data_IF_668782717852
#
_entry.id   IF_668782717852
#
_cell.length_a   1.000
_cell.length_b   1.000
_cell.length_c   1.000
_cell.angle_alpha   90.00
_cell.angle_beta   90.00
_cell.angle_gamma   90.00
#
_symmetry.space_group_name_H-M   'P 1'
#
loop_
_entity.id
_entity.type
_entity.pdbx_description
1 polymer ?
#
# COMPACT_ATOMS: atom_id res chain seq x y z
N UNK A 1 -30.43 26.75 -23.64
CA UNK A 1 -29.97 25.33 -23.66
C UNK A 1 -29.25 25.11 -24.48
N UNK A 2 -27.80 25.28 -24.29
CA UNK A 2 -26.97 25.85 -25.29
C UNK A 2 -25.65 25.07 -24.46
N UNK A 3 -25.60 24.41 -24.13
CA UNK A 3 -24.17 23.65 -23.61
C UNK A 3 -24.00 22.50 -23.96
N UNK A 4 -24.84 21.92 -25.10
CA UNK A 4 -24.92 20.60 -25.87
C UNK A 4 -23.83 20.96 -27.21
N UNK A 5 -23.47 22.05 -27.60
CA UNK A 5 -22.33 22.04 -28.49
C UNK A 5 -21.26 22.29 -28.09
N UNK A 6 -20.99 22.17 -26.80
CA UNK A 6 -19.29 22.23 -26.20
C UNK A 6 -18.84 21.24 -26.37
N UNK A 7 -19.60 19.62 -26.59
CA UNK A 7 -18.80 18.65 -26.15
C UNK A 7 -18.24 18.26 -27.63
N UNK A 8 -18.80 18.77 -28.68
CA UNK A 8 -17.77 18.77 -29.93
C UNK A 8 -16.55 19.44 -30.32
N UNK A 9 -16.29 20.44 -29.22
CA UNK A 9 -15.61 21.30 -29.21
C UNK A 9 -14.24 20.90 -28.38
N UNK A 10 -14.36 19.79 -27.68
CA UNK A 10 -13.20 18.89 -26.38
C UNK A 10 -12.27 18.18 -27.19
N UNK A 11 -11.33 18.15 -26.79
CA UNK A 11 -9.96 17.14 -27.55
C UNK A 11 -10.32 15.78 -27.20
N UNK A 12 -10.04 14.87 -28.50
CA UNK A 12 -10.33 13.62 -28.26
C UNK A 12 -10.00 12.61 -27.20
N UNK A 13 -8.85 13.07 -26.23
CA UNK A 13 -8.04 12.25 -25.32
C UNK A 13 -8.97 13.12 -23.74
N UNK A 14 -9.36 14.02 -24.34
CA UNK A 14 -10.52 14.85 -23.06
C UNK A 14 -12.04 14.41 -22.95
N UNK A 15 -12.63 13.95 -24.22
CA UNK A 15 -14.18 13.75 -24.35
C UNK A 15 -14.23 11.90 -22.77
N UNK A 16 -15.55 12.12 -22.41
CA UNK A 16 -16.17 11.43 -21.25
C UNK A 16 -17.30 10.55 -22.37
N UNK A 17 -17.89 9.72 -21.66
CA UNK A 17 -19.00 8.73 -21.91
C UNK A 17 -19.78 9.68 -22.51
N UNK A 18 -20.34 10.52 -21.20
CA UNK A 18 -21.48 11.33 -21.50
C UNK A 18 -21.32 12.68 -22.40
N UNK A 19 -20.08 13.08 -22.70
CA UNK A 19 -19.64 13.67 -24.27
C UNK A 19 -20.05 12.99 -25.61
N UNK A 20 -20.14 11.75 -25.22
CA UNK A 20 -20.51 11.17 -26.45
C UNK A 20 -22.46 11.14 -26.99
N UNK A 21 -22.88 10.79 -25.90
CA UNK A 21 -24.18 10.89 -25.58
C UNK A 21 -24.49 12.53 -26.14
N UNK A 22 -24.07 13.38 -25.83
CA UNK A 22 -24.30 14.83 -25.90
C UNK A 22 -23.63 15.22 -26.98
N UNK A 23 -22.96 14.50 -27.67
CA UNK A 23 -22.90 14.38 -29.55
C UNK A 23 -24.10 13.78 -30.05
N UNK A 24 -24.30 12.78 -29.37
CA UNK A 24 -25.02 11.73 -30.26
C UNK A 24 -26.45 12.90 -30.30
N UNK A 25 -26.87 13.53 -29.24
CA UNK A 25 -27.83 14.12 -29.22
C UNK A 25 -27.93 15.54 -30.17
N UNK A 26 -27.05 16.09 -30.56
CA UNK A 26 -26.95 17.20 -31.76
C UNK A 26 -26.81 16.81 -32.85
N UNK A 27 -26.04 15.44 -32.94
CA UNK A 27 -25.77 14.66 -34.09
C UNK A 27 -27.83 14.69 -34.67
N UNK A 28 -28.16 13.97 -33.53
CA UNK A 28 -29.42 13.90 -33.63
C UNK A 28 -30.81 14.41 -34.12
N UNK A 29 -30.52 15.97 -33.48
CA UNK A 29 -31.28 16.95 -33.91
C UNK A 29 -31.14 17.21 -35.38
N UNK A 30 -29.88 17.66 -35.80
CA UNK A 30 -29.41 17.51 -37.62
C UNK A 30 -30.20 17.03 -38.45
N UNK A 31 -30.00 15.18 -37.60
CA UNK A 31 -30.85 14.23 -38.76
C UNK A 31 -32.68 14.57 -38.19
N UNK A 32 -33.23 15.08 -37.25
CA UNK A 32 -34.32 15.44 -37.23
C UNK A 32 -34.94 16.67 -37.90
N UNK A 33 -34.40 17.42 -38.76
CA UNK A 33 -34.26 18.89 -39.59
C UNK A 33 -33.95 18.18 -40.95
N UNK A 34 -33.59 17.09 -41.03
CA UNK A 34 -33.37 16.69 -42.38
C UNK A 34 -34.30 15.86 -42.57
N UNK A 35 -35.12 14.62 -41.59
CA UNK A 35 -36.12 13.70 -41.79
C UNK A 35 -37.09 15.01 -42.13
N UNK A 36 -37.89 15.97 -41.61
CA UNK A 36 -38.74 16.80 -41.92
C UNK A 36 -38.62 17.67 -42.81
N UNK A 37 -37.42 17.51 -43.30
CA UNK A 37 -37.35 18.40 -44.94
C UNK A 37 -36.87 17.33 -46.39
N UNK A 38 -36.47 15.85 -46.31
CA UNK A 38 -36.19 15.49 -47.07
C UNK A 38 -36.58 13.93 -46.95
N UNK A 39 -37.33 13.49 -45.87
CA UNK A 39 -37.48 12.21 -45.44
C UNK A 39 -36.84 11.47 -45.04
N UNK A 40 -37.74 10.77 -44.51
CA UNK A 40 -36.53 9.24 -44.08
C UNK A 40 -35.74 7.99 -45.31
N UNK A 41 -36.03 8.08 -46.59
CA UNK A 41 -35.26 8.08 -46.93
C UNK A 41 -33.95 8.24 -47.31
N UNK A 42 -33.87 9.51 -47.08
CA UNK A 42 -32.34 10.15 -47.24
C UNK A 42 -30.93 9.99 -46.28
N UNK A 43 -32.28 9.24 -44.94
CA UNK A 43 -30.78 9.25 -43.93
C UNK A 43 -31.18 7.81 -43.48
N UNK A 44 -32.25 6.82 -44.17
CA UNK A 44 -32.19 5.61 -43.87
C UNK A 44 -30.91 4.51 -44.16
N UNK A 45 -29.82 4.82 -45.31
CA UNK A 45 -28.46 4.06 -45.27
C UNK A 45 -27.45 5.09 -44.69
N UNK A 46 -27.55 6.32 -43.99
CA UNK A 46 -26.36 6.81 -43.29
C UNK A 46 -26.60 6.95 -41.77
N UNK A 47 -28.05 6.52 -41.21
CA UNK A 47 -28.20 6.19 -39.40
C UNK A 47 -27.57 5.53 -39.12
N UNK A 48 -27.25 3.88 -39.25
CA UNK A 48 -26.76 2.30 -38.81
C UNK A 48 -25.23 2.85 -38.99
N UNK A 49 -24.56 3.84 -39.84
CA UNK A 49 -23.43 3.90 -39.82
C UNK A 49 -22.57 5.18 -38.94
N UNK A 50 -23.93 5.95 -38.61
CA UNK A 50 -23.15 7.45 -37.41
C UNK A 50 -23.73 6.71 -36.12
N UNK A 51 -24.48 5.92 -35.67
CA UNK A 51 -24.87 5.15 -34.62
C UNK A 51 -23.62 4.51 -34.86
N UNK A 52 -23.03 3.69 -35.45
CA UNK A 52 -21.76 2.32 -35.58
C UNK A 52 -20.68 3.36 -35.01
N UNK A 53 -20.40 4.28 -35.56
CA UNK A 53 -19.43 5.39 -35.29
C UNK A 53 -19.45 6.06 -34.04
N UNK A 54 -20.43 6.37 -33.00
CA UNK A 54 -21.06 6.25 -31.91
C UNK A 54 -20.75 5.32 -31.13
N UNK A 55 -21.20 4.20 -31.69
CA UNK A 55 -20.86 3.20 -30.63
C UNK A 55 -19.44 3.04 -30.79
N UNK A 56 -18.54 3.08 -31.38
CA UNK A 56 -16.67 3.03 -31.37
C UNK A 56 -16.56 3.85 -30.60
N UNK A 57 -16.73 5.29 -30.57
CA UNK A 57 -16.05 6.25 -29.61
C UNK A 57 -16.77 5.91 -28.66
N UNK A 58 -18.09 5.65 -28.13
CA UNK A 58 -18.14 5.17 -26.86
C UNK A 58 -17.46 3.78 -26.07
N UNK A 59 -17.08 3.24 -26.95
CA UNK A 59 -15.86 1.97 -26.26
C UNK A 59 -14.39 2.66 -26.39
N UNK A 60 -14.14 3.69 -27.26
CA UNK A 60 -12.64 3.87 -27.39
C UNK A 60 -12.72 5.38 -25.65
N UNK A 61 -13.80 5.88 -25.75
CA UNK A 61 -13.76 6.83 -24.44
C UNK A 61 -13.86 6.13 -23.30
N UNK A 62 -14.61 4.65 -23.19
CA UNK A 62 -15.00 4.05 -21.54
C UNK A 62 -13.56 3.45 -20.94
N UNK A 63 -12.92 3.05 -22.96
CA UNK A 63 -11.56 2.05 -22.58
C UNK A 63 -10.76 3.80 -22.24
N UNK A 64 -10.87 4.67 -22.24
CA UNK A 64 -9.59 5.71 -22.27
C UNK A 64 -9.87 6.31 -20.43
N UNK A 65 -11.01 6.35 -19.80
CA UNK A 65 -11.70 6.52 -18.85
C UNK A 65 -10.75 5.33 -17.38
N UNK A 66 -10.56 4.34 -18.17
CA UNK A 66 -9.98 2.97 -17.51
C UNK A 66 -8.54 3.01 -18.16
N UNK A 67 -7.78 3.92 -17.96
CA UNK A 67 -6.16 4.15 -17.97
C UNK A 67 -5.66 3.39 -17.08
N UNK A 68 -4.90 2.33 -16.93
CA UNK A 68 -3.92 1.74 -16.19
C UNK A 68 -2.97 2.29 -15.31
N UNK A 69 -2.42 3.65 -15.69
CA UNK A 69 -1.96 4.83 -15.14
C UNK A 69 -2.48 5.52 -14.10
N UNK A 70 -3.87 5.58 -13.99
CA UNK A 70 -4.90 5.99 -13.42
C UNK A 70 -5.52 5.25 -12.39
N UNK A 71 -5.03 3.78 -12.62
CA UNK A 71 -5.63 2.74 -11.84
C UNK A 71 -4.34 2.44 -10.71
N UNK A 72 -3.06 2.61 -11.15
CA UNK A 72 -1.77 2.38 -10.81
C UNK A 72 -1.79 3.65 -9.35
N UNK A 73 -1.85 4.75 -9.90
CA UNK A 73 -1.84 6.12 -9.58
C UNK A 73 -3.04 5.94 -8.11
N UNK A 74 -4.04 5.30 -8.16
CA UNK A 74 -5.11 5.25 -7.45
C UNK A 74 -4.55 4.28 -6.14
N UNK A 75 -4.44 2.88 -6.37
CA UNK A 75 -3.41 1.96 -5.81
C UNK A 75 -1.99 2.21 -5.02
N UNK A 76 -1.69 3.24 -5.48
CA UNK A 76 -0.03 3.79 -4.79
C UNK A 76 -0.51 4.64 -3.77
N UNK A 77 -1.62 5.47 -4.36
CA UNK A 77 -2.06 6.89 -3.36
C UNK A 77 -3.11 5.76 -1.80
N UNK A 78 -3.45 4.90 -2.29
CA UNK A 78 -4.09 4.16 -0.98
C UNK A 78 -3.09 3.34 -0.15
N UNK A 79 -1.99 3.00 -1.11
CA UNK A 79 -0.77 2.38 -0.17
C UNK A 79 -0.43 3.26 0.45
N UNK A 80 0.20 4.69 0.41
CA UNK A 80 0.56 5.83 0.37
C UNK A 80 0.06 5.91 1.74
N UNK A 81 -1.76 6.15 1.76
CA UNK A 81 -3.05 5.89 2.95
C UNK A 81 -2.29 4.93 3.75
N UNK A 82 -1.91 3.78 3.54
CA UNK A 82 -2.15 3.22 4.37
C UNK A 82 -0.73 3.30 5.41
N UNK A 83 0.42 3.16 4.85
CA UNK A 83 2.07 3.62 5.27
C UNK A 83 1.70 4.68 6.05
N UNK A 84 0.82 6.24 6.11
CA UNK A 84 1.21 6.83 6.42
C UNK A 84 -0.02 6.66 7.80
N UNK A 85 -0.92 5.70 7.94
CA UNK A 85 -1.50 5.27 8.98
C UNK A 85 -0.99 4.82 10.01
N UNK A 86 0.13 3.49 9.41
CA UNK A 86 1.05 2.43 10.19
C UNK A 86 1.64 3.24 10.49
N UNK A 87 2.43 4.69 10.26
CA UNK A 87 3.50 5.15 10.71
C UNK A 87 2.67 6.35 11.79
N UNK A 88 1.79 6.60 11.80
CA UNK A 88 1.10 7.11 12.67
C UNK A 88 0.47 6.78 13.95
N UNK A 89 0.34 5.69 13.58
CA UNK A 89 0.18 4.83 14.91
C UNK A 89 1.29 3.99 15.51
N UNK A 90 2.18 3.67 14.95
CA UNK A 90 3.37 3.44 15.35
C UNK A 90 3.96 4.72 16.44
N UNK A 91 4.12 5.98 15.80
CA UNK A 91 4.21 7.19 16.82
C UNK A 91 3.34 7.51 18.05
N UNK A 92 2.00 7.13 17.91
CA UNK A 92 1.05 6.86 18.88
C UNK A 92 1.49 6.11 19.40
N UNK A 93 1.99 4.59 19.29
CA UNK A 93 2.48 3.96 20.22
C UNK A 93 3.68 3.90 21.00
N UNK A 94 4.27 4.15 20.08
CA UNK A 94 5.70 4.85 21.01
C UNK A 94 5.46 6.14 21.97
N UNK A 95 5.02 6.92 21.75
CA UNK A 95 4.66 7.98 22.33
C UNK A 95 3.83 7.90 23.77
N UNK A 96 3.33 6.90 23.51
CA UNK A 96 2.44 6.05 25.12
C UNK A 96 3.43 5.41 25.99
N UNK A 97 4.64 4.81 25.56
CA UNK A 97 5.41 3.87 25.99
C UNK A 97 6.36 4.73 26.37
N UNK A 98 6.56 6.31 25.77
CA UNK A 98 7.19 7.12 26.58
C UNK A 98 6.46 7.76 27.83
N UNK A 99 5.51 7.92 27.56
CA UNK A 99 4.10 8.43 28.65
C UNK A 99 4.34 7.42 29.84
N UNK A 100 4.46 5.94 29.82
CA UNK A 100 4.25 5.70 30.42
C UNK A 100 5.97 5.36 31.52
N UNK A 101 6.68 5.04 30.84
CA UNK A 101 8.57 5.25 31.33
C UNK A 101 8.52 6.82 31.85
N UNK A 102 7.97 8.16 31.45
CA UNK A 102 7.81 9.08 32.50
C UNK A 102 7.55 8.73 33.11
N UNK A 103 5.80 8.52 33.16
CA UNK A 103 4.91 8.10 34.73
C UNK A 103 5.76 7.12 35.76
N UNK A 104 6.53 5.84 35.39
CA UNK A 104 7.19 4.76 36.14
C UNK A 104 8.57 6.02 36.87
N UNK A 105 9.26 6.84 35.91
CA UNK A 105 10.44 7.43 36.68
C UNK A 105 9.81 8.53 37.23
N UNK A 106 8.66 9.07 37.47
CA UNK A 106 8.21 10.08 38.09
C UNK A 106 8.24 9.21 39.40
N UNK A 107 7.29 7.85 39.79
CA UNK A 107 7.18 7.23 40.58
C UNK A 107 8.11 7.04 41.63
N UNK A 108 9.24 6.28 40.88
CA UNK A 108 10.22 5.91 41.07
C UNK A 108 11.17 7.17 42.15
N UNK A 109 11.23 8.00 41.43
CA UNK A 109 12.05 10.20 41.96
C UNK A 109 10.95 10.07 43.28
N UNK A 110 9.75 9.89 43.29
CA UNK A 110 9.01 10.52 44.10
C UNK A 110 9.31 9.67 45.15
N UNK A 111 9.14 8.42 45.59
CA UNK A 111 9.68 7.22 46.01
C UNK A 111 11.27 7.22 46.56
N UNK A 112 12.35 7.61 46.01
CA UNK A 112 12.99 8.09 46.60
C UNK A 112 13.45 9.05 47.40
N UNK A 113 12.67 10.29 46.84
CA UNK A 113 12.66 11.71 47.78
C UNK A 113 11.87 11.22 49.14
N UNK A 114 10.99 10.46 49.34
CA UNK A 114 9.85 10.07 50.30
C UNK A 114 10.90 9.02 50.96
N UNK A 115 11.84 8.21 50.38
CA UNK A 115 12.69 7.73 51.09
C UNK A 115 13.75 8.26 51.98
N UNK A 116 14.45 9.78 51.31
CA UNK A 116 15.15 10.45 51.81
C UNK A 116 14.62 11.51 52.63
N UNK A 117 13.29 11.74 52.76
CA UNK A 117 12.70 12.63 53.51
C UNK A 117 12.64 11.53 54.98
N UNK A 118 12.29 10.50 54.68
CA UNK A 118 12.33 9.61 56.31
C UNK A 118 13.33 9.68 57.04
N UNK A 119 14.58 9.02 56.11
CA UNK A 119 16.10 9.01 56.72
C UNK A 119 16.03 10.25 57.09
N UNK A 120 16.01 11.75 56.77
CA UNK A 120 16.50 12.88 57.65
C UNK A 120 15.64 13.52 58.65
N UNK A 121 14.41 12.75 58.25
CA UNK A 121 13.67 13.42 59.09
C UNK A 121 13.69 11.85 60.93
N UNK A 122 14.47 10.68 60.23
CA UNK A 122 14.53 9.84 61.67
C UNK A 122 16.21 10.13 61.92
N UNK A 123 17.16 11.01 60.84
CA UNK A 123 18.57 11.24 61.38
C UNK A 123 18.32 12.59 62.78
N UNK A 124 17.64 13.32 62.46
CA UNK A 124 16.56 14.31 62.79
C UNK A 124 16.20 13.65 64.42
N UNK A 125 15.17 13.14 64.32
CA UNK A 125 14.83 12.42 65.72
C UNK A 125 15.91 11.94 66.35
N UNK A 126 17.09 11.14 65.73
CA UNK A 126 17.95 10.55 66.75
C UNK A 126 18.87 11.26 67.32
N UNK A 127 19.80 12.43 66.03
CA UNK A 127 20.26 13.75 66.96
C UNK A 127 19.36 14.42 68.06
N UNK A 128 18.06 14.32 67.89
CA UNK A 128 17.35 15.04 69.27
C UNK A 128 17.62 14.42 70.45
N UNK A 129 16.97 12.84 69.91
CA UNK A 129 17.12 11.75 71.60
C UNK A 129 18.80 11.42 71.62
N UNK A 130 19.41 12.04 71.41
CA UNK A 130 20.67 11.77 71.59
C UNK A 130 21.33 13.29 72.58
N UNK A 131 21.48 14.38 71.98
CA UNK A 131 20.90 15.68 72.91
C UNK A 131 20.17 15.21 74.35
N UNK A 132 18.98 14.56 73.77
CA UNK A 132 18.07 14.56 75.33
C UNK A 132 18.59 13.55 76.20
N UNK A 133 19.31 12.33 75.87
CA UNK A 133 19.94 11.21 76.77
C UNK A 133 20.95 11.69 77.40
N UNK A 134 21.60 12.78 76.86
CA UNK A 134 22.88 13.37 77.25
C UNK A 134 22.48 14.51 78.67
N UNK A 135 21.07 15.04 78.62
CA UNK A 135 20.52 15.53 79.50
C UNK A 135 19.70 15.22 80.69
N UNK A 136 18.84 14.03 80.17
CA UNK A 136 18.10 13.25 81.37
C UNK A 136 18.08 11.99 81.14
N UNK A 137 18.05 10.67 81.93
CA UNK A 137 17.25 9.56 82.24
C UNK A 137 16.71 9.46 83.81
N UNK A 138 15.47 8.82 83.63
CA UNK A 138 14.69 9.04 85.18
C UNK A 138 13.62 7.75 84.89
N UNK A 139 13.30 7.09 85.85
CA UNK A 139 12.12 6.51 86.00
C UNK A 139 11.29 5.78 85.08
N UNK A 140 10.73 6.99 84.75
CA UNK A 140 9.51 6.97 83.59
C UNK A 140 9.78 6.61 82.35
N UNK A 141 11.51 6.77 81.68
CA UNK A 141 11.65 6.27 80.16
C UNK A 141 11.20 5.01 80.26
N UNK A 142 11.69 4.43 81.29
CA UNK A 142 11.49 2.33 81.68
C UNK A 142 9.64 2.40 81.08
N UNK A 143 9.24 3.12 81.32
CA UNK A 143 7.57 2.88 81.14
C UNK A 143 7.06 3.65 79.76
N UNK A 144 8.04 4.80 79.24
CA UNK A 144 7.79 5.38 77.86
C UNK A 144 8.28 4.11 76.88
N UNK A 145 9.40 3.72 77.35
CA UNK A 145 9.81 2.40 76.25
C UNK A 145 9.33 1.62 76.42
N UNK A 146 8.10 0.80 77.02
CA UNK A 146 7.21 -0.23 76.91
C UNK A 146 6.06 0.21 76.26
N UNK A 147 5.55 1.38 75.69
CA UNK A 147 4.66 2.03 75.47
C UNK A 147 4.96 2.27 74.14
N UNK A 148 6.59 2.81 73.90
CA UNK A 148 7.26 2.54 72.79
C UNK A 148 7.15 1.14 71.77
N UNK A 149 7.61 0.07 72.93
CA UNK A 149 7.56 -0.92 72.36
C UNK A 149 5.92 -2.12 71.80
N UNK A 150 5.09 -0.90 72.71
CA UNK A 150 3.40 -1.32 72.38
C UNK A 150 3.29 -0.48 70.75
N UNK A 151 3.54 0.67 70.65
CA UNK A 151 3.53 1.00 69.05
C UNK A 151 4.46 0.60 68.23
N UNK A 152 6.10 -0.16 68.71
CA UNK A 152 6.32 -0.63 67.85
C UNK A 152 6.05 -2.42 67.29
N UNK A 153 5.37 -3.02 68.20
CA UNK A 153 4.30 -3.88 67.66
C UNK A 153 3.52 -3.80 67.07
N UNK A 154 2.51 -2.71 66.84
CA UNK A 154 1.76 -2.38 66.17
C UNK A 154 1.68 -2.07 64.64
N UNK A 155 3.21 -1.28 64.28
CA UNK A 155 3.89 -1.23 63.36
C UNK A 155 4.04 -2.18 62.68
N UNK A 156 4.68 -3.63 63.30
CA UNK A 156 5.16 -4.89 63.10
C UNK A 156 4.08 -5.32 62.64
N UNK A 157 2.75 -5.01 62.95
CA UNK A 157 1.44 -5.93 62.76
C UNK A 157 1.56 -5.34 61.11
N UNK A 158 1.06 -4.11 61.22
CA UNK A 158 1.00 -3.67 60.07
C UNK A 158 1.61 -3.82 59.38
N UNK A 159 2.75 -3.84 59.36
CA UNK A 159 4.02 -4.60 57.92
C UNK A 159 3.60 -5.93 57.81
N UNK A 160 3.77 -6.66 58.82
CA UNK A 160 2.82 -7.97 58.45
C UNK A 160 1.72 -8.06 57.62
N UNK A 161 0.89 -7.33 57.79
CA UNK A 161 -0.34 -7.25 56.90
C UNK A 161 -0.59 -7.19 55.47
N UNK A 162 0.64 -6.10 55.23
CA UNK A 162 1.22 -5.35 54.06
C UNK A 162 1.80 -7.02 53.53
N UNK A 163 2.80 -6.95 54.34
CA UNK A 163 3.72 -8.54 53.41
C UNK A 163 3.06 -9.37 52.96
N UNK A 164 2.12 -9.63 53.99
CA UNK A 164 1.36 -11.15 53.20
C UNK A 164 0.38 -10.65 52.26
N UNK A 165 -0.41 -9.73 52.15
CA UNK A 165 -0.90 -9.00 51.24
C UNK A 165 -0.36 -8.86 49.99
N UNK A 166 0.78 -8.58 50.11
CA UNK A 166 1.97 -8.34 48.52
C UNK A 166 2.09 -9.71 48.41
N UNK A 167 2.22 -10.45 49.19
CA UNK A 167 2.76 -12.72 49.02
C UNK A 167 1.29 -12.87 48.22
N UNK A 168 0.27 -12.51 48.42
CA UNK A 168 -0.83 -13.23 48.17
C UNK A 168 -1.33 -12.38 46.29
N UNK A 169 -0.90 -11.31 46.59
CA UNK A 169 -1.15 -10.61 45.26
C UNK A 169 0.08 -11.11 44.45
N UNK A 170 1.41 -11.13 44.85
CA UNK A 170 1.92 -12.08 44.01
C UNK A 170 1.85 -13.24 43.19
N UNK A 171 1.19 -14.11 44.51
CA UNK A 171 0.31 -15.68 43.98
C UNK A 171 -0.90 -15.48 43.24
N UNK A 172 -1.17 -14.10 43.21
CA UNK A 172 -2.48 -13.87 42.13
C UNK A 172 -1.69 -13.60 40.64
N UNK A 173 -0.59 -12.82 40.88
CA UNK A 173 -0.03 -12.28 39.19
C UNK A 173 0.58 -13.50 38.69
N UNK A 174 1.36 -14.03 39.87
CA UNK A 174 1.67 -15.90 38.81
C UNK A 174 0.65 -16.59 38.01
N UNK A 175 -0.59 -17.22 38.90
CA UNK A 175 -1.75 -17.23 38.55
C UNK A 175 -2.53 -16.82 36.74
N UNK A 176 -1.94 -15.60 37.09
CA UNK A 176 -2.55 -14.87 36.23
C UNK A 176 -1.70 -14.70 34.73
N UNK A 177 0.02 -15.05 35.15
CA UNK A 177 0.58 -14.91 34.10
C UNK A 177 0.47 -16.87 33.48
N UNK A 178 0.45 -17.63 34.07
CA UNK A 178 0.23 -18.84 33.88
C UNK A 178 -0.74 -18.81 32.65
N UNK A 179 -2.29 -18.30 33.32
CA UNK A 179 -3.17 -18.56 32.25
C UNK A 179 -2.68 -17.88 30.84
N UNK A 180 -2.22 -17.09 31.16
CA UNK A 180 -1.76 -16.20 29.60
C UNK A 180 -0.65 -16.60 28.73
N UNK A 181 0.13 -17.54 29.48
CA UNK A 181 1.56 -18.41 28.42
C UNK A 181 0.52 -19.70 28.62
N UNK A 182 -0.60 -19.81 28.96
CA UNK A 182 -1.23 -21.07 28.15
C UNK A 182 -1.75 -20.70 27.26
N UNK A 183 -2.34 -19.58 27.28
CA UNK A 183 -3.02 -18.54 25.75
C UNK A 183 -2.19 -18.81 24.99
N UNK A 184 -1.00 -18.13 25.32
CA UNK A 184 0.22 -17.89 24.03
C UNK A 184 0.72 -19.14 23.78
N UNK A 185 0.85 -20.32 24.32
CA UNK A 185 1.53 -21.72 23.82
C UNK A 185 0.31 -21.96 22.66
N UNK A 186 -1.21 -21.94 23.09
CA UNK A 186 -2.31 -22.34 22.22
C UNK A 186 -2.66 -21.77 21.30
N UNK A 187 -2.44 -20.43 20.93
CA UNK A 187 -2.52 -19.51 19.92
C UNK A 187 -1.23 -19.67 19.06
N UNK A 188 -0.09 -19.75 19.57
CA UNK A 188 1.36 -20.25 18.66
C UNK A 188 1.21 -21.83 18.42
N UNK A 189 0.70 -22.35 18.83
CA UNK A 189 0.09 -24.21 18.15
C UNK A 189 -0.88 -23.47 17.11
N UNK A 190 -2.04 -22.48 17.25
CA UNK A 190 -2.73 -22.78 15.82
C UNK A 190 -1.82 -22.10 14.74
N UNK A 191 -1.16 -20.74 14.97
CA UNK A 191 -0.15 -19.95 14.14
C UNK A 191 0.37 -21.58 13.36
N UNK A 192 1.24 -22.36 14.04
CA UNK A 192 1.65 -23.50 13.68
C UNK A 192 1.01 -24.19 12.62
N UNK A 193 -0.33 -24.48 13.07
CA UNK A 193 -1.09 -25.47 12.05
C UNK A 193 -1.74 -24.64 10.61
N UNK A 194 -1.68 -23.17 11.08
CA UNK A 194 -2.23 -22.36 9.51
C UNK A 194 -1.21 -22.19 8.72
N UNK A 195 0.16 -22.28 9.53
CA UNK A 195 1.32 -21.94 8.58
C UNK A 195 1.46 -23.49 7.87
N UNK A 196 1.77 -24.35 8.38
CA UNK A 196 1.28 -25.32 7.29
C UNK A 196 0.34 -25.71 6.31
N UNK A 197 -0.85 -25.99 6.31
CA UNK A 197 -2.16 -25.75 5.65
C UNK A 197 -1.62 -24.37 4.66
N UNK A 198 -1.11 -23.73 4.99
CA UNK A 198 -0.75 -22.73 3.85
C UNK A 198 0.63 -22.72 2.85
N UNK A 199 1.47 -23.57 3.24
CA UNK A 199 2.85 -24.22 2.52
C UNK A 199 2.01 -25.15 1.83
N UNK A 200 1.15 -26.06 2.94
CA UNK A 200 0.65 -26.79 1.42
C UNK A 200 -0.63 -26.57 0.57
N UNK A 201 -0.95 -25.44 0.69
CA UNK A 201 -2.04 -24.82 -0.20
C UNK A 201 -1.29 -24.45 -1.09
N UNK A 202 -0.19 -23.54 -1.03
CA UNK A 202 0.79 -22.76 -1.59
C UNK A 202 1.55 -23.89 -3.16
N UNK A 203 1.98 -25.15 -2.13
CA UNK A 203 2.61 -26.14 -3.21
C UNK A 203 1.38 -26.44 -3.92
N UNK A 204 0.39 -26.60 -3.28
CA UNK A 204 -1.02 -27.48 -4.24
C UNK A 204 -1.26 -26.71 -5.44
N UNK A 205 -1.21 -24.87 -5.31
CA UNK A 205 -0.99 -23.94 -5.98
C UNK A 205 -0.38 -24.41 -7.46
N UNK A 206 0.92 -24.51 -7.04
CA UNK A 206 1.79 -24.62 -7.89
C UNK A 206 2.28 -26.05 -8.82
N UNK A 207 1.51 -26.74 -8.24
CA UNK A 207 1.31 -28.09 -9.02
C UNK A 207 0.22 -28.47 -10.08
N UNK A 208 -1.03 -27.42 -9.35
CA UNK A 208 -2.22 -27.01 -10.29
C UNK A 208 -2.00 -26.80 -11.45
N UNK A 209 -1.12 -25.33 -11.89
CA UNK A 209 -0.53 -24.41 -12.17
C UNK A 209 0.38 -25.11 -13.40
N UNK A 210 1.30 -25.58 -12.94
CA UNK A 210 2.23 -26.68 -13.79
C UNK A 210 1.42 -27.42 -14.75
N UNK A 211 0.25 -28.36 -14.00
CA UNK A 211 -0.62 -29.16 -14.79
C UNK A 211 -1.36 -28.72 -15.87
N UNK A 212 -2.04 -26.96 -15.60
CA UNK A 212 -2.93 -26.36 -16.35
C UNK A 212 -1.68 -25.86 -17.45
N UNK A 213 -0.80 -25.02 -17.35
CA UNK A 213 0.73 -25.08 -18.52
C UNK A 213 0.50 -26.39 -19.04
N UNK A 214 1.20 -27.40 -18.71
CA UNK A 214 1.41 -28.65 -19.13
C UNK A 214 -0.14 -28.71 -20.02
N UNK A 215 -1.35 -28.78 -19.74
CA UNK A 215 -2.49 -29.11 -20.52
C UNK A 215 -2.84 -28.25 -22.02
N UNK A 216 -2.32 -26.81 -21.71
CA UNK A 216 -2.37 -25.73 -23.07
C UNK A 216 -1.25 -26.05 -23.60
N UNK A 217 0.29 -26.66 -23.49
CA UNK A 217 0.97 -27.05 -24.46
C UNK A 217 0.58 -28.16 -25.06
N UNK A 218 -0.22 -29.11 -24.84
CA UNK A 218 -0.64 -29.85 -25.26
C UNK A 218 -1.63 -29.80 -25.94
N UNK A 219 -2.39 -28.59 -25.93
CA UNK A 219 -3.61 -28.44 -26.38
C UNK A 219 -2.92 -27.47 -28.15
N UNK A 220 -2.02 -26.70 -27.79
CA UNK A 220 -1.18 -26.06 -28.65
C UNK A 220 -0.38 -27.01 -30.02
N UNK A 221 -0.38 -28.46 -29.43
CA UNK A 221 0.51 -29.16 -29.58
C UNK A 221 -0.72 -29.90 -30.91
N UNK A 222 -1.82 -30.04 -30.38
CA UNK A 222 -2.69 -31.01 -30.83
C UNK A 222 -3.53 -29.91 -32.03
N UNK A 223 -3.69 -29.06 -31.96
CA UNK A 223 -4.12 -27.61 -32.60
C UNK A 223 -2.91 -27.68 -33.62
N UNK A 224 -1.84 -27.43 -33.65
CA UNK A 224 -0.86 -27.20 -34.63
C UNK A 224 -0.83 -28.67 -35.64
N UNK A 225 -0.92 -30.16 -34.92
CA UNK A 225 -0.99 -31.25 -35.73
C UNK A 225 -2.19 -31.01 -36.40
N UNK A 226 -3.26 -30.60 -35.84
CA UNK A 226 -4.63 -30.84 -37.12
C UNK A 226 -4.56 -29.73 -38.02
N UNK A 227 -3.95 -28.35 -37.67
CA UNK A 227 -3.94 -27.63 -38.81
C UNK A 227 -2.93 -27.94 -39.73
N UNK A 228 -2.01 -28.88 -39.39
CA UNK A 228 -0.80 -29.41 -40.29
C UNK A 228 -1.69 -30.30 -41.80
N UNK A 229 -2.74 -30.98 -40.94
CA UNK A 229 -3.62 -32.33 -41.58
C UNK A 229 -4.56 -31.66 -42.52
N UNK A 230 -4.71 -30.73 -41.82
CA UNK A 230 -5.78 -29.64 -42.62
C UNK A 230 -5.35 -29.04 -44.31
N UNK A 231 -3.86 -28.43 -44.13
CA UNK A 231 -3.01 -28.15 -45.11
C UNK A 231 -2.95 -29.57 -46.41
N UNK A 232 -2.64 -30.45 -45.46
CA UNK A 232 -2.28 -31.74 -46.44
C UNK A 232 -3.61 -31.95 -47.09
N UNK A 233 -4.89 -32.15 -46.90
CA UNK A 233 -5.83 -32.75 -47.39
C UNK A 233 -6.34 -31.32 -48.12
N UNK A 234 -5.70 -29.93 -47.98
CA UNK A 234 -6.30 -29.21 -48.99
C UNK A 234 -4.81 -29.23 -50.12
N UNK A 235 -4.20 -29.67 -49.49
CA UNK A 235 -2.78 -29.54 -51.02
C UNK A 235 -3.66 -30.92 -52.47
N UNK A 236 -3.97 -31.92 -51.38
CA UNK A 236 -4.58 -33.04 -51.98
C UNK A 236 -5.89 -32.94 -52.66
N UNK A 237 -6.40 -32.04 -52.41
CA UNK A 237 -7.81 -31.52 -52.83
C UNK A 237 -7.32 -30.84 -54.46
N UNK A 238 -6.58 -30.26 -54.09
CA UNK A 238 -6.05 -28.87 -55.19
C UNK A 238 -5.44 -30.09 -56.36
N UNK A 239 -4.80 -31.16 -56.00
CA UNK A 239 -3.66 -32.31 -56.78
C UNK A 239 -5.28 -33.12 -57.70
N UNK A 240 -6.04 -33.31 -56.91
CA UNK A 240 -7.39 -34.18 -57.46
C UNK A 240 -8.04 -33.64 -58.53
N UNK A 241 -8.34 -32.12 -58.29
CA UNK A 241 -9.26 -31.56 -59.19
C UNK A 241 -8.15 -31.47 -60.05
N UNK A 242 -6.58 -31.18 -60.16
CA UNK A 242 -5.97 -31.07 -61.16
C UNK A 242 -5.64 -32.20 -62.40
N UNK A 243 -5.63 -33.28 -61.34
CA UNK A 243 -6.09 -34.79 -62.20
C UNK A 243 -7.44 -35.19 -62.86
N UNK A 244 -8.60 -34.48 -62.31
CA UNK A 244 -9.84 -34.82 -62.89
C UNK A 244 -9.86 -33.95 -64.54
N UNK A 245 -9.42 -32.34 -63.85
CA UNK A 245 -8.83 -31.46 -65.57
C UNK A 245 -8.39 -32.24 -66.44
N UNK A 246 -7.35 -32.72 -65.78
CA UNK A 246 -6.44 -33.36 -67.16
C UNK A 246 -7.34 -34.90 -68.05
N UNK A 247 -7.66 -35.43 -67.14
CA UNK A 247 -8.68 -36.87 -67.39
C UNK A 247 -9.49 -35.54 -68.77
N UNK A 248 -10.27 -35.02 -67.94
CA UNK A 248 -11.44 -34.12 -68.95
C UNK A 248 -10.83 -33.69 -69.82
N UNK A 249 -9.49 -32.93 -70.01
CA UNK A 249 -8.76 -32.46 -71.34
C UNK A 249 -8.69 -33.55 -72.43
N UNK A 250 -8.39 -34.99 -71.64
CA UNK A 250 -7.67 -35.86 -72.81
C UNK A 250 -8.85 -36.73 -73.16
N UNK A 251 -10.12 -36.73 -72.37
CA UNK A 251 -11.27 -37.19 -73.19
C UNK A 251 -11.98 -35.52 -74.09
N UNK A 252 -11.52 -34.49 -74.31
CA UNK A 252 -12.26 -34.19 -75.15
C UNK A 252 -11.23 -33.86 -76.32
N UNK A 253 -9.94 -33.85 -76.22
CA UNK A 253 -9.33 -34.49 -77.36
C UNK A 253 -9.33 -35.71 -78.41
N UNK A 254 -9.18 -36.57 -77.62
CA UNK A 254 -9.71 -38.08 -78.12
C UNK A 254 -11.80 -38.22 -78.29
N UNK A 255 -11.77 -37.40 -79.61
CA UNK A 255 -13.40 -36.96 -80.12
C UNK A 255 -14.44 -38.10 -80.03
N UNK A 256 -14.79 -39.11 -78.89
CA UNK A 256 -16.06 -39.31 -78.65
C UNK A 256 -17.05 -38.74 -77.95
N UNK A 257 -18.21 -38.47 -78.33
CA UNK A 257 -19.36 -37.72 -77.76
C UNK A 257 -20.36 -38.58 -77.12
N UNK A 258 -20.80 -38.96 -75.65
CA UNK A 258 -21.90 -39.50 -74.84
C UNK A 258 -22.57 -38.45 -74.56
N UNK A 259 -24.03 -38.43 -74.87
CA UNK A 259 -24.86 -37.60 -74.86
C UNK A 259 -25.39 -37.68 -72.95
N UNK A 260 -25.45 -36.70 -72.38
CA UNK A 260 -26.67 -36.63 -71.25
C UNK A 260 -27.75 -38.41 -70.77
N UNK A 261 -27.72 -38.12 -69.41
CA UNK A 261 -28.97 -38.49 -69.08
C UNK A 261 -28.49 -37.51 -67.11
N UNK A 262 -29.73 -37.41 -66.26
CA UNK A 262 -29.36 -36.00 -65.41
C UNK A 262 -29.70 -37.06 -63.89
N UNK A 263 -28.33 -36.56 -63.54
CA UNK A 263 -28.78 -36.98 -61.45
C UNK A 263 -28.47 -35.14 -61.38
N UNK A 264 -29.15 -34.69 -60.58
CA UNK A 264 -29.21 -32.89 -59.85
C UNK A 264 -28.72 -33.02 -58.48
N UNK A 265 -27.62 -32.66 -58.27
CA UNK A 265 -26.99 -32.32 -57.39
C UNK A 265 -25.26 -31.41 -57.79
N UNK A 266 -24.39 -30.86 -57.41
CA UNK A 266 -23.84 -30.28 -57.58
C UNK A 266 -23.59 -28.17 -58.50
N UNK A 267 -24.77 -28.09 -58.52
CA UNK A 267 -24.79 -26.75 -58.95
C UNK A 267 -24.27 -25.60 -57.61
N UNK A 268 -22.98 -25.68 -57.08
CA UNK A 268 -22.11 -25.07 -56.44
C UNK A 268 -20.79 -24.53 -56.01
N UNK A 269 -20.04 -24.83 -57.07
CA UNK A 269 -18.33 -24.96 -57.20
C UNK A 269 -17.89 -24.60 -58.20
N UNK A 270 -18.45 -23.94 -59.20
CA UNK A 270 -18.16 -23.01 -60.60
C UNK A 270 -17.91 -21.87 -60.52
N UNK A 271 -17.48 -20.86 -59.07
CA UNK A 271 -17.60 -19.82 -59.43
C UNK A 271 -17.10 -19.20 -58.11
N UNK A 272 -15.60 -19.85 -57.72
CA UNK A 272 -14.90 -19.34 -56.98
C UNK A 272 -13.15 -19.26 -57.48
N UNK A 273 -13.23 -18.15 -58.19
CA UNK A 273 -12.47 -17.28 -59.07
C UNK A 273 -11.95 -16.67 -57.51
N UNK A 274 -11.03 -16.88 -56.41
CA UNK A 274 -10.24 -16.28 -55.73
C UNK A 274 -11.11 -14.25 -55.30
N UNK A 275 -11.87 -14.30 -55.08
CA UNK A 275 -12.23 -13.04 -54.48
C UNK A 275 -11.87 -12.50 -53.32
N UNK A 276 -10.69 -12.32 -53.18
CA UNK A 276 -10.14 -12.34 -52.01
C UNK A 276 -10.47 -10.71 -51.21
N UNK A 277 -11.44 -11.09 -50.23
CA UNK A 277 -12.10 -10.01 -49.56
C UNK A 277 -11.07 -9.04 -48.43
N UNK A 278 -10.70 -8.29 -48.74
CA UNK A 278 -9.44 -7.28 -47.84
C UNK A 278 -10.92 -6.94 -46.84
N UNK A 279 -11.62 -7.11 -46.65
CA UNK A 279 -12.53 -6.67 -45.73
C UNK A 279 -12.84 -7.74 -44.27
N UNK A 280 -12.62 -9.10 -44.85
CA UNK A 280 -12.67 -10.41 -44.08
C UNK A 280 -11.92 -10.28 -42.60
N UNK A 281 -12.83 -10.11 -41.49
CA UNK A 281 -12.37 -9.83 -40.03
C UNK A 281 -11.67 -10.67 -39.09
N UNK A 282 -11.50 -11.89 -39.93
CA UNK A 282 -11.34 -13.30 -39.47
C UNK A 282 -9.41 -13.28 -40.32
N UNK A 283 -9.37 -12.88 -41.52
CA UNK A 283 -8.18 -13.02 -42.38
C UNK A 283 -7.14 -12.79 -41.50
N UNK A 284 -6.31 -13.54 -41.46
CA UNK A 284 -5.01 -13.54 -40.89
C UNK A 284 -4.29 -12.27 -41.14
N UNK A 285 -3.87 -11.50 -41.06
CA UNK A 285 -3.46 -9.67 -40.44
C UNK A 285 -2.24 -9.80 -41.36
N UNK A 286 -1.44 -10.40 -40.31
CA UNK A 286 0.25 -10.84 -40.30
C UNK A 286 0.33 -12.67 -40.91
N UNK A 287 1.38 -12.59 -41.77
CA UNK A 287 2.11 -14.03 -41.83
C UNK A 287 2.59 -14.37 -40.85
N UNK A 288 2.84 -16.24 -40.70
CA UNK A 288 3.13 -17.13 -39.87
C UNK A 288 4.63 -16.29 -39.52
N UNK A 289 5.07 -16.12 -40.14
CA UNK A 289 6.87 -15.51 -40.48
C UNK A 289 6.31 -13.58 -39.30
N UNK A 290 5.70 -13.35 -39.49
CA UNK A 290 5.93 -11.51 -38.67
C UNK A 290 4.86 -11.99 -37.56
N UNK A 291 3.89 -13.07 -37.20
CA UNK A 291 3.70 -13.06 -35.99
C UNK A 291 4.59 -14.33 -35.11
N UNK A 292 5.57 -15.05 -35.50
CA UNK A 292 6.63 -15.48 -35.35
C UNK A 292 7.89 -14.58 -34.96
N UNK A 293 8.02 -13.33 -35.55
CA UNK A 293 9.20 -12.41 -35.16
C UNK A 293 8.50 -11.49 -34.27
N UNK A 294 7.31 -11.37 -34.21
CA UNK A 294 6.77 -9.75 -32.87
C UNK A 294 6.86 -11.12 -32.03
N UNK A 295 6.62 -12.58 -31.80
CA UNK A 295 6.16 -13.13 -30.59
C UNK A 295 7.88 -13.39 -29.95
N UNK A 296 9.03 -13.30 -30.86
CA UNK A 296 10.06 -13.26 -30.59
C UNK A 296 10.39 -11.71 -30.18
N UNK A 297 10.08 -10.58 -30.39
CA UNK A 297 10.34 -9.38 -30.06
C UNK A 297 9.96 -8.87 -28.79
N UNK A 298 8.68 -9.87 -28.71
CA UNK A 298 7.88 -9.62 -27.78
C UNK A 298 8.75 -10.34 -26.11
N UNK A 299 8.94 -11.14 -26.47
CA UNK A 299 9.93 -12.55 -25.63
C UNK A 299 11.37 -11.78 -25.36
N UNK A 300 12.01 -11.13 -26.16
CA UNK A 300 13.10 -10.20 -25.60
C UNK A 300 12.27 -8.97 -25.07
N UNK A 301 11.71 -8.03 -25.37
CA UNK A 301 11.31 -7.27 -24.60
C UNK A 301 10.73 -7.30 -23.20
N UNK A 302 10.29 -8.57 -22.89
CA UNK A 302 9.78 -9.38 -21.34
C UNK A 302 10.86 -9.83 -20.61
N UNK A 303 11.83 -10.24 -21.54
CA UNK A 303 13.01 -10.33 -20.57
C UNK A 303 13.97 -9.20 -20.24
N UNK A 304 13.66 -8.08 -20.77
CA UNK A 304 14.37 -6.84 -20.88
C UNK A 304 14.00 -5.61 -19.81
N UNK A 305 12.21 -5.70 -19.66
CA UNK A 305 11.35 -5.37 -18.62
C UNK A 305 11.95 -5.83 -17.77
N UNK A 306 12.22 -7.39 -17.18
CA UNK A 306 12.03 -8.28 -15.81
C UNK A 306 13.57 -7.72 -15.49
N UNK A 307 14.94 -7.48 -16.35
CA UNK A 307 15.96 -7.22 -15.70
C UNK A 307 15.92 -5.34 -15.45
N UNK A 308 15.45 -4.99 -15.77
CA UNK A 308 15.15 -3.20 -15.57
C UNK A 308 13.90 -3.15 -14.40
N UNK A 309 12.97 -4.21 -14.39
CA UNK A 309 12.32 -4.08 -13.12
C UNK A 309 13.51 -4.75 -11.81
N UNK A 310 14.12 -5.22 -11.66
CA UNK A 310 15.15 -6.13 -10.86
C UNK A 310 16.10 -4.59 -10.71
N UNK A 311 16.46 -3.78 -11.50
CA UNK A 311 17.13 -3.15 -11.29
C UNK A 311 16.48 -1.73 -10.62
N UNK A 312 15.39 -1.46 -11.28
CA UNK A 312 14.54 -0.55 -10.50
C UNK A 312 14.09 -0.95 -9.14
N UNK A 313 13.95 -2.12 -8.67
CA UNK A 313 14.09 -2.96 -7.56
C UNK A 313 15.23 -2.58 -6.45
N UNK A 314 16.15 -3.00 -7.29
CA UNK A 314 17.71 -2.92 -6.96
C UNK A 314 17.85 -1.25 -6.12
N UNK A 315 17.99 -0.18 -7.03
CA UNK A 315 17.86 1.22 -6.83
C UNK A 315 16.82 1.41 -6.20
N UNK A 316 15.44 1.46 -5.87
CA UNK A 316 15.01 1.93 -4.47
C UNK A 316 15.43 1.20 -3.05
N UNK A 317 15.82 -0.09 -3.33
CA UNK A 317 16.30 -0.52 -2.16
C UNK A 317 17.88 0.35 -1.45
N UNK A 318 18.64 0.69 -2.51
CA UNK A 318 19.94 1.86 -2.44
C UNK A 318 18.84 2.84 -1.68
N UNK A 319 17.59 3.59 -2.28
CA UNK A 319 17.56 5.01 -2.07
C UNK A 319 16.66 4.77 -1.05
N UNK A 320 16.00 3.62 -0.20
CA UNK A 320 15.76 3.50 0.92
C UNK A 320 16.65 3.01 2.04
N UNK A 321 17.70 2.38 1.58
CA UNK A 321 19.11 2.17 2.61
C UNK A 321 19.72 3.78 2.75
N UNK A 322 19.81 4.77 1.69
CA UNK A 322 20.39 6.16 2.05
C UNK A 322 19.44 6.85 3.05
N UNK A 323 18.13 7.12 2.91
CA UNK A 323 17.37 7.01 3.00
C UNK A 323 16.86 7.26 4.98
N UNK A 324 17.67 5.12 5.42
CA UNK A 324 17.63 5.29 6.10
C UNK A 324 18.71 5.17 7.27
N UNK A 325 19.99 5.17 6.36
CA UNK A 325 21.14 5.65 6.90
C UNK A 325 21.28 6.38 7.54
N UNK A 326 22.08 6.76 9.05
CA UNK A 326 22.72 7.82 9.66
C UNK A 326 23.08 9.06 9.11
N UNK A 327 22.04 9.50 8.29
CA UNK A 327 22.14 11.06 7.84
C UNK A 327 22.03 12.09 9.21
N UNK A 328 23.37 12.93 8.63
CA UNK A 328 23.82 13.94 9.53
C UNK A 328 22.44 15.20 9.33
N UNK A 329 22.30 16.21 9.95
CA UNK A 329 21.31 16.89 9.74
C UNK A 329 21.57 18.17 9.07
N UNK A 330 21.20 17.88 7.85
CA UNK A 330 21.10 19.20 6.78
C UNK A 330 20.10 20.35 6.45
N UNK A 331 20.20 21.48 6.16
CA UNK A 331 18.93 22.40 6.01
C UNK A 331 18.16 22.16 4.89
N UNK A 332 16.88 22.56 4.93
CA UNK A 332 15.89 22.91 4.20
C UNK A 332 16.05 23.91 3.05
N UNK A 333 16.06 23.77 1.71
CA UNK A 333 15.65 24.75 0.94
C UNK A 333 14.05 25.24 0.59
N UNK A 334 13.67 26.85 0.01
CA UNK A 334 13.55 27.70 0.57
C UNK A 334 11.83 28.21 -0.39
N UNK A 335 11.06 28.67 0.49
CA UNK A 335 9.40 29.22 0.15
C UNK A 335 9.72 30.63 0.18
N UNK A 336 9.54 31.39 -0.74
CA UNK A 336 9.24 32.89 -0.96
C UNK A 336 8.02 33.09 -1.42
N UNK A 337 7.77 34.64 -1.40
CA UNK A 337 7.63 35.97 -0.67
C UNK A 337 7.09 36.69 -0.10
N UNK A 338 6.84 37.34 1.13
CA UNK A 338 7.91 38.16 1.95
C UNK A 338 6.91 38.53 2.98
N UNK A 339 7.32 39.52 3.71
CA UNK A 339 9.06 39.87 4.27
C UNK A 339 9.82 39.82 5.36
N UNK A 340 10.84 39.93 5.32
CA UNK A 340 12.05 39.25 6.40
C UNK A 340 11.62 40.86 7.77
N UNK A 341 11.42 40.23 9.08
CA UNK A 341 12.05 40.59 10.58
C UNK A 341 12.71 40.06 11.04
N UNK A 342 14.16 40.70 11.44
CA UNK A 342 15.03 39.31 12.20
C UNK A 342 14.84 38.64 13.42
N UNK A 343 16.26 37.77 13.17
CA UNK A 343 15.58 37.19 14.81
C UNK A 343 15.97 37.94 15.55
N UNK A 344 15.29 38.10 17.01
CA UNK A 344 16.22 39.07 17.87
C UNK A 344 17.22 37.99 18.20
N UNK A 345 18.50 39.00 18.70
CA UNK A 345 19.86 38.37 19.20
C UNK A 345 18.81 38.18 20.60
N UNK A 346 19.35 37.18 21.48
CA UNK A 346 18.98 37.05 22.79
C UNK A 346 19.65 38.10 23.58
N UNK A 347 18.89 39.23 24.46
CA UNK A 347 19.06 40.24 24.94
C UNK A 347 20.44 40.19 25.69
N UNK A 348 21.24 40.98 25.36
CA UNK A 348 22.79 41.14 26.20
C UNK A 348 22.44 40.96 27.70
N UNK A 349 21.44 41.22 27.95
CA UNK A 349 20.98 41.31 29.47
C UNK A 349 20.92 39.95 29.67
N UNK A 350 20.26 39.45 29.44
CA UNK A 350 20.05 37.67 29.45
C UNK A 350 21.32 37.01 29.77
N UNK A 351 22.07 37.18 28.98
CA UNK A 351 22.95 36.70 28.95
C UNK A 351 24.51 37.29 29.78
N UNK A 352 24.45 38.45 30.23
CA UNK A 352 25.02 39.05 31.24
C UNK A 352 24.34 38.23 32.77
N UNK A 353 23.19 38.41 32.72
CA UNK A 353 22.32 37.92 34.15
C UNK A 353 23.18 36.23 34.11
N UNK A 354 22.65 35.71 33.55
CA UNK A 354 23.15 34.04 33.21
C UNK A 354 24.74 33.80 33.19
N UNK A 355 25.84 34.35 32.92
CA UNK A 355 26.48 34.20 31.99
C UNK A 355 27.80 34.93 33.31
N UNK A 356 27.21 35.61 33.77
CA UNK A 356 28.39 36.68 34.68
C UNK A 356 27.97 36.73 36.36
N UNK A 357 26.45 37.29 36.02
CA UNK A 357 25.63 37.99 37.53
C UNK A 357 25.22 36.46 38.27
N UNK A 358 25.30 35.64 37.87
CA UNK A 358 24.59 34.34 38.82
C UNK A 358 25.53 33.82 38.90
N UNK A 359 26.63 33.30 38.47
CA UNK A 359 27.88 32.70 39.51
C UNK A 359 28.78 33.41 40.41
N UNK A 360 28.50 35.32 40.28
CA UNK A 360 29.06 36.02 41.13
C UNK A 360 27.95 36.14 42.66
N UNK A 361 26.79 36.28 42.18
CA UNK A 361 25.80 35.83 43.39
C UNK A 361 25.78 34.68 44.22
N UNK A 362 25.74 33.34 43.32
CA UNK A 362 26.11 32.48 43.87
C UNK A 362 27.35 32.28 44.69
N UNK A 363 28.54 33.13 44.22
CA UNK A 363 30.16 33.03 45.31
C UNK A 363 29.64 34.00 46.24
N UNK A 364 28.58 35.02 46.69
CA UNK A 364 28.15 35.47 47.19
C UNK A 364 28.77 37.05 47.86
N UNK A 365 29.89 37.38 46.06
CA UNK A 365 30.64 38.44 45.45
C UNK A 365 29.94 39.32 45.69
N UNK A 366 28.30 39.86 45.71
CA UNK A 366 27.43 40.77 45.40
C UNK A 366 26.32 41.20 46.59
N UNK A 367 26.80 42.19 47.40
CA UNK A 367 25.53 42.68 48.52
C UNK A 367 24.42 42.53 48.04
N UNK A 368 23.37 42.54 49.47
CA UNK A 368 22.13 42.22 48.88
C UNK A 368 21.24 43.40 48.34
N UNK A 369 21.78 43.64 46.79
CA UNK A 369 20.18 44.03 46.13
C UNK A 369 18.95 43.43 46.00
N UNK A 370 18.01 44.38 46.64
CA UNK A 370 16.73 43.70 46.30
C UNK A 370 16.09 43.74 44.77
N UNK A 371 16.93 44.20 43.75
CA UNK A 371 16.44 43.79 42.71
C UNK A 371 16.67 42.30 42.06
N UNK A 372 17.48 41.77 42.74
CA UNK A 372 18.30 40.29 42.43
C UNK A 372 17.21 39.30 43.17
N UNK A 373 16.26 39.34 43.51
CA UNK A 373 15.30 38.43 44.68
C UNK A 373 15.09 37.28 43.62
N UNK A 374 14.25 37.59 42.37
CA UNK A 374 13.69 36.67 41.39
C UNK A 374 15.07 36.09 41.05
N UNK A 375 15.74 36.24 40.75
CA UNK A 375 17.09 35.37 40.41
C UNK A 375 17.53 34.09 41.53
N UNK A 376 17.65 34.89 42.73
CA UNK A 376 17.71 33.82 43.85
C UNK A 376 16.63 32.50 43.97
N UNK A 377 15.47 33.20 43.29
CA UNK A 377 14.21 32.03 43.65
C UNK A 377 14.05 31.37 42.33
N UNK A 378 15.30 30.86 41.21
CA UNK A 378 15.41 30.24 40.06
C UNK A 378 16.54 29.14 40.64
N UNK A 379 17.23 29.81 41.67
CA UNK A 379 18.29 28.68 42.12
C UNK A 379 17.66 27.92 43.43
N UNK A 380 16.71 28.07 43.85
CA UNK A 380 15.93 27.50 44.89
C UNK A 380 15.01 26.51 44.62
N UNK A 381 15.09 25.99 43.02
CA UNK A 381 13.91 25.48 42.30
C UNK A 381 15.03 24.89 41.41
N UNK A 382 15.73 24.20 41.84
CA UNK A 382 16.86 23.45 41.37
C UNK A 382 17.96 22.53 42.11
#
# INVERSE_FOLDING_TARGET
MEDLGSALHKNAAELTVMDVYDIAAVVGQEFERILDQYGCEALSRLMPKVVRVLEILEVLVSRNSMSPETEELRLELDRLRLERMDRLEKEKKHQKELELVEDVWRGEAQDLLTQIAQLQEENKNLLTNLSQKDTSMTEEDFKRQEGMSERERQVMKKLKEVVDKQRDEIRAKDRELSLKNEDIEALQQQQNRLMKINHDLRHKITVVEAQGKAFIEQKVELEAYLQTREQEMASLRTELVKLREKVQGEIKQNGEEPKEEHVAEEELFTSEKMVVDLKDPNRPRFTLQELRDVLHERNELKSKVFMLQEELAYYKSEENEEENGPSTPAPPPPQSLQPKTATQPESGIKRLIFTAIMPMVAAGLIPDDPTLQPIRRLVSLV
#
